data_IF_317743541822
#
_entry.id   IF_317743541822
#
_cell.length_a   1.000
_cell.length_b   1.000
_cell.length_c   1.000
_cell.angle_alpha   90.00
_cell.angle_beta   90.00
_cell.angle_gamma   90.00
#
_symmetry.space_group_name_H-M   'P 1'
#
loop_
_entity.id
_entity.type
_entity.pdbx_description
1 polymer ?
#
# COMPACT_ATOMS: atom_id res chain seq x y z
N UNK A 1 4.46 4.72 -19.74
CA UNK A 1 3.10 4.81 -19.60
C UNK A 1 2.54 5.59 -18.19
N UNK A 2 2.09 6.84 -18.39
CA UNK A 2 2.00 7.66 -16.94
C UNK A 2 0.65 7.19 -16.48
N UNK A 3 0.49 6.64 -14.94
CA UNK A 3 -1.34 7.01 -14.57
C UNK A 3 -1.53 8.73 -14.39
N UNK A 4 -3.38 8.45 -15.08
CA UNK A 4 -4.33 9.51 -15.56
C UNK A 4 -4.64 9.62 -13.83
N UNK A 5 -4.35 9.86 -12.78
CA UNK A 5 -5.61 9.91 -11.95
C UNK A 5 -6.67 10.73 -11.88
N UNK A 6 -7.79 10.23 -11.34
CA UNK A 6 -9.28 10.69 -11.50
C UNK A 6 -9.85 11.58 -10.58
N UNK A 7 -10.76 12.80 -10.62
CA UNK A 7 -11.02 12.96 -9.83
C UNK A 7 -12.10 11.99 -8.74
N UNK A 8 -12.05 12.38 -8.13
CA UNK A 8 -12.68 10.97 -6.48
C UNK A 8 -12.14 10.05 -6.52
N UNK A 9 -10.74 10.11 -7.11
CA UNK A 9 -9.83 8.43 -7.40
C UNK A 9 -9.66 8.60 -5.18
N UNK A 10 -9.72 7.27 -4.77
CA UNK A 10 -9.33 6.96 -3.33
C UNK A 10 -8.43 6.54 -3.55
N UNK A 11 -7.44 6.79 -2.72
CA UNK A 11 -6.42 6.41 -1.96
C UNK A 11 -6.16 5.63 -0.57
N UNK A 12 -5.82 4.48 -0.08
CA UNK A 12 -5.33 3.82 0.78
C UNK A 12 -4.32 2.92 0.95
N UNK A 13 -3.67 3.36 2.32
CA UNK A 13 -2.44 2.55 2.26
C UNK A 13 -2.26 2.10 3.83
N UNK A 14 -1.41 1.23 4.59
CA UNK A 14 -0.96 0.63 5.67
C UNK A 14 -2.03 0.16 6.53
N UNK A 15 -3.15 -0.68 5.98
CA UNK A 15 -4.38 -1.21 6.58
C UNK A 15 -4.18 -2.33 6.98
N UNK A 16 -2.77 -3.30 6.84
CA UNK A 16 -2.35 -4.13 8.06
C UNK A 16 -3.65 -5.14 7.69
N UNK A 17 -4.38 -5.47 6.93
CA UNK A 17 -5.79 -6.57 6.69
C UNK A 17 -5.39 -7.64 7.93
N UNK A 18 -5.74 -7.96 8.37
CA UNK A 18 -5.44 -9.23 9.23
C UNK A 18 -7.09 -10.06 10.12
N UNK A 19 -6.49 -11.23 10.76
CA UNK A 19 -8.08 -11.46 11.55
C UNK A 19 -8.67 -10.66 12.39
N UNK A 20 -7.89 -9.89 13.02
CA UNK A 20 -8.31 -8.73 14.22
C UNK A 20 -8.25 -7.44 13.69
N UNK A 21 -7.94 -7.32 12.62
CA UNK A 21 -7.65 -5.64 11.52
C UNK A 21 -8.39 -6.06 10.48
N UNK A 22 -9.75 -5.48 10.45
CA UNK A 22 -10.38 -5.85 9.08
C UNK A 22 -11.47 -4.70 8.58
N UNK A 23 -10.72 -3.95 9.04
CA UNK A 23 -11.47 -2.27 7.95
C UNK A 23 -11.26 -2.53 7.49
N UNK A 24 -10.35 -2.92 6.33
CA UNK A 24 -9.66 -2.74 5.26
C UNK A 24 -10.99 -3.94 4.12
N UNK A 25 -11.41 -4.89 4.94
CA UNK A 25 -12.40 -5.86 4.20
C UNK A 25 -13.69 -4.90 4.36
N UNK A 26 -14.44 -4.33 5.49
CA UNK A 26 -15.25 -3.21 5.52
C UNK A 26 -15.09 -2.17 4.65
N UNK A 27 -14.30 -1.52 4.44
CA UNK A 27 -14.33 -0.18 3.77
C UNK A 27 -14.17 -1.18 1.97
N UNK A 28 -13.99 -2.11 1.67
CA UNK A 28 -13.67 -2.92 0.30
C UNK A 28 -15.58 -2.99 0.25
N UNK A 29 -15.96 -3.81 1.28
CA UNK A 29 -17.72 -4.31 1.25
C UNK A 29 -18.56 -2.81 0.77
N UNK A 30 -17.91 -1.65 1.44
CA UNK A 30 -18.59 -0.08 1.25
C UNK A 30 -18.83 0.24 -0.28
N UNK A 31 -17.48 0.09 -1.10
CA UNK A 31 -17.28 -0.33 -2.64
C UNK A 31 -18.19 -1.19 -3.31
N UNK A 32 -18.26 -2.31 -3.19
CA UNK A 32 -18.99 -2.82 -3.19
C UNK A 32 -20.27 -3.10 -3.27
N UNK A 33 -21.04 -2.43 -2.22
CA UNK A 33 -22.50 -2.21 -1.98
C UNK A 33 -22.73 -0.74 -2.57
N UNK A 34 -21.88 -0.13 -3.32
CA UNK A 34 -22.14 1.47 -3.70
C UNK A 34 -22.30 2.39 -2.53
N UNK A 35 -22.35 2.03 -0.87
CA UNK A 35 -22.32 2.83 -0.14
C UNK A 35 -21.25 4.13 -0.39
N UNK A 36 -20.16 3.80 -1.12
CA UNK A 36 -18.83 4.69 -1.50
C UNK A 36 -18.40 4.24 -2.67
N UNK A 37 -18.77 5.09 -3.76
CA UNK A 37 -18.32 5.30 -4.96
C UNK A 37 -17.26 6.22 -5.59
N UNK A 38 -16.11 5.25 -6.34
CA UNK A 38 -15.06 5.74 -6.89
C UNK A 38 -14.83 4.86 -8.33
N UNK A 39 -14.29 5.22 -8.85
CA UNK A 39 -14.35 4.56 -10.74
C UNK A 39 -12.44 4.87 -10.46
N UNK A 40 -11.62 4.31 -9.05
CA UNK A 40 -10.20 4.46 -9.58
C UNK A 40 -9.97 4.60 -8.05
N UNK A 41 -9.23 3.06 -7.53
CA UNK A 41 -8.47 2.99 -6.14
C UNK A 41 -7.36 2.69 -6.07
N UNK A 42 -6.41 3.63 -5.52
CA UNK A 42 -4.95 3.40 -5.62
C UNK A 42 -4.05 2.65 -4.02
N UNK A 43 -3.97 1.45 -4.35
CA UNK A 43 -3.73 0.86 -2.73
C UNK A 43 -1.70 1.33 -3.00
N UNK A 44 -1.80 1.97 -1.89
CA UNK A 44 -0.67 2.38 -1.55
C UNK A 44 0.39 1.32 -0.69
N UNK A 45 0.48 -0.07 -1.12
CA UNK A 45 1.14 -0.99 -0.23
C UNK A 45 0.97 -0.90 0.94
N UNK A 46 0.92 -2.03 1.86
CA UNK A 46 0.54 -2.77 2.89
C UNK A 46 -0.82 -2.71 3.54
N UNK A 47 -1.32 -3.27 2.89
CA UNK A 47 -2.89 -3.59 3.18
C UNK A 47 -3.49 -4.67 3.38
N UNK A 48 -2.30 -5.75 3.28
CA UNK A 48 -2.39 -6.66 4.26
C UNK A 48 -1.18 -6.73 5.11
N UNK A 49 -1.12 -7.22 6.10
CA UNK A 49 -0.01 -7.65 7.49
C UNK A 49 0.41 -8.50 6.84
N UNK A 50 0.35 -9.40 6.04
CA UNK A 50 1.55 -10.29 5.48
C UNK A 50 0.74 -10.74 4.15
N UNK A 51 1.17 -10.92 2.96
CA UNK A 51 0.70 -10.94 1.79
C UNK A 51 1.61 -11.49 0.95
N UNK A 52 2.10 -12.83 0.43
CA UNK A 52 2.80 -12.81 -1.19
C UNK A 52 2.46 -14.02 -1.80
N UNK A 53 2.19 -14.06 -3.18
CA UNK A 53 2.35 -15.08 -4.37
C UNK A 53 2.70 -16.14 -3.95
N UNK A 54 3.19 -16.40 -3.14
CA UNK A 54 4.28 -17.34 -3.04
C UNK A 54 3.45 -17.94 -2.12
N UNK A 55 2.97 -17.28 -0.80
CA UNK A 55 2.32 -17.86 -0.25
C UNK A 55 1.18 -18.63 0.73
N UNK A 56 1.48 -19.93 0.87
CA UNK A 56 0.23 -20.66 0.20
C UNK A 56 -1.25 -20.27 1.93
N UNK A 57 -0.08 -20.51 3.05
CA UNK A 57 -0.42 -19.97 4.02
C UNK A 57 -1.70 -18.56 4.22
N UNK A 58 -0.73 -17.47 3.71
CA UNK A 58 -1.53 -16.08 3.60
C UNK A 58 -2.43 -15.56 2.59
N UNK A 59 -2.25 -16.54 1.25
CA UNK A 59 -3.10 -16.42 0.58
C UNK A 59 -4.53 -17.25 0.79
N UNK A 60 -4.36 -18.46 1.57
CA UNK A 60 -5.69 -18.83 2.18
C UNK A 60 -6.50 -18.52 3.32
N UNK A 61 -5.56 -17.03 4.39
CA UNK A 61 -6.35 -16.48 5.24
C UNK A 61 -6.73 -15.48 4.65
N UNK A 62 -6.06 -14.69 3.52
CA UNK A 62 -6.44 -13.45 3.12
C UNK A 62 -7.51 -13.36 2.15
N UNK A 63 -7.81 -15.25 1.97
CA UNK A 63 -9.08 -15.19 0.38
C UNK A 63 -10.23 -14.42 0.23
N UNK A 64 -11.04 -14.12 1.04
CA UNK A 64 -12.30 -13.65 0.86
C UNK A 64 -11.80 -11.91 0.38
N UNK A 65 -10.99 -11.50 0.71
CA UNK A 65 -10.04 -9.72 0.38
C UNK A 65 -9.93 -9.96 -0.71
N UNK A 66 -8.78 -10.87 -1.13
CA UNK A 66 -8.51 -11.21 -2.07
C UNK A 66 -9.44 -11.42 -3.54
N UNK A 67 -10.48 -11.70 -3.22
CA UNK A 67 -11.25 -12.04 -4.19
C UNK A 67 -12.71 -10.90 -4.81
N UNK A 68 -12.71 -10.43 -3.28
CA UNK A 68 -12.86 -9.14 -3.29
C UNK A 68 -12.63 -7.87 -3.77
N UNK A 69 -11.13 -7.86 -3.85
CA UNK A 69 -10.48 -7.13 -4.97
C UNK A 69 -10.70 -7.13 -6.30
N UNK A 70 -10.14 -8.50 -6.71
CA UNK A 70 -10.60 -9.14 -7.94
C UNK A 70 -12.08 -9.26 -8.76
N UNK A 71 -13.07 -8.86 -7.75
CA UNK A 71 -14.04 -8.17 -8.18
C UNK A 71 -14.68 -7.15 -8.67
N UNK A 72 -14.05 -6.66 -7.85
CA UNK A 72 -13.99 -4.92 -7.93
C UNK A 72 -13.36 -4.31 -8.49
N UNK A 73 -12.40 -4.73 -9.55
CA UNK A 73 -11.28 -4.74 -10.29
C UNK A 73 -11.74 -5.00 -11.94
N UNK A 74 -12.94 -5.27 -11.74
CA UNK A 74 -13.88 -5.71 -12.92
C UNK A 74 -14.52 -4.58 -13.35
N UNK A 75 -15.15 -3.53 -12.28
CA UNK A 75 -15.78 -2.29 -12.37
C UNK A 75 -15.18 -0.95 -12.15
N UNK A 76 -14.04 -0.99 -11.85
CA UNK A 76 -12.83 0.03 -11.08
C UNK A 76 -11.70 0.04 -11.71
N UNK A 77 -10.90 0.54 -12.21
CA UNK A 77 -9.45 0.72 -12.40
C UNK A 77 -9.02 0.59 -10.64
N UNK A 78 -8.32 -0.23 -10.68
CA UNK A 78 -7.22 -0.38 -9.18
C UNK A 78 -5.90 -0.52 -9.78
N UNK A 79 -5.05 0.33 -8.97
CA UNK A 79 -3.60 0.08 -8.94
C UNK A 79 -3.05 0.04 -7.61
N UNK A 80 -2.34 -1.24 -7.71
CA UNK A 80 -1.60 -1.67 -5.95
C UNK A 80 -0.01 -1.23 -6.46
N UNK A 81 0.66 -0.41 -5.78
CA UNK A 81 1.85 -0.70 -5.28
C UNK A 81 1.83 -1.51 -4.22
N UNK A 82 2.97 -2.01 -4.38
CA UNK A 82 3.29 -3.32 -3.53
C UNK A 82 4.39 -2.30 -2.50
N UNK A 83 4.08 -3.15 -0.90
CA UNK A 83 4.67 -2.64 0.46
C UNK A 83 5.62 -3.25 0.66
N UNK A 84 6.25 -3.18 2.11
CA UNK A 84 7.11 -4.15 2.56
C UNK A 84 6.55 -5.23 3.84
N UNK A 85 4.80 -5.47 3.61
CA UNK A 85 4.44 -6.50 4.19
C UNK A 85 3.97 -7.29 2.86
N UNK A 86 3.26 -6.70 1.86
CA UNK A 86 2.65 -7.63 0.19
C UNK A 86 3.36 -7.27 -0.69
N UNK A 87 4.43 -8.38 -1.25
CA UNK A 87 4.92 -8.45 -2.41
C UNK A 87 4.63 -9.76 -3.07
N UNK A 88 5.33 -9.64 -4.65
CA UNK A 88 4.90 -10.49 -5.46
C UNK A 88 3.43 -10.55 -5.92
N UNK A 89 2.65 -9.96 -5.65
CA UNK A 89 0.95 -9.99 -5.51
C UNK A 89 0.40 -10.15 -7.17
N UNK A 90 1.21 -9.59 -8.31
CA UNK A 90 0.74 -9.79 -9.73
C UNK A 90 0.15 -11.02 -9.75
N UNK A 91 0.32 -11.92 -9.26
CA UNK A 91 -0.70 -13.61 -9.63
C UNK A 91 -1.49 -13.68 -9.01
N UNK A 92 -1.85 -13.09 -7.98
CA UNK A 92 -3.65 -13.05 -6.76
C UNK A 92 -3.91 -11.93 -7.70
N UNK A 93 -4.04 -10.82 -8.64
CA UNK A 93 -4.81 -9.89 -9.31
C UNK A 93 -4.42 -9.72 -10.28
N UNK A 94 -5.24 -10.66 -11.51
CA UNK A 94 -4.88 -10.46 -13.02
C UNK A 94 -5.43 -9.20 -13.41
N UNK A 95 -6.29 -9.04 -12.74
CA UNK A 95 -6.88 -6.93 -13.19
C UNK A 95 -6.80 -5.93 -13.12
N UNK A 96 -5.61 -5.88 -11.70
CA UNK A 96 -4.93 -4.72 -10.95
C UNK A 96 -3.66 -4.72 -11.48
N UNK A 97 -3.23 -3.52 -11.94
CA UNK A 97 -2.18 -3.12 -12.22
C UNK A 97 -1.25 -2.71 -11.12
N UNK A 98 -0.58 -3.98 -10.67
CA UNK A 98 0.35 -3.93 -9.86
C UNK A 98 1.83 -3.55 -10.04
N UNK A 99 2.33 -2.71 -9.15
CA UNK A 99 3.74 -2.05 -9.07
C UNK A 99 4.66 -2.48 -8.36
N UNK A 100 5.87 -3.10 -9.17
CA UNK A 100 6.36 -3.83 -7.61
C UNK A 100 7.06 -2.70 -7.17
N UNK A 101 8.17 -2.93 -6.10
CA UNK A 101 8.72 -2.16 -5.33
C UNK A 101 10.08 -1.24 -6.13
N UNK A 102 10.63 -2.29 -6.91
CA UNK A 102 11.71 -1.82 -7.44
C UNK A 102 10.86 -0.60 -8.93
N UNK A 103 10.24 -0.58 -8.95
CA UNK A 103 9.55 -0.28 -9.98
C UNK A 103 8.71 1.37 -9.37
N UNK A 104 8.72 1.40 -8.52
CA UNK A 104 8.32 2.68 -7.71
C UNK A 104 9.38 3.64 -7.24
N UNK A 105 8.71 4.96 -8.09
CA UNK A 105 7.82 5.99 -7.88
C UNK A 105 6.77 5.32 -9.28
N UNK A 106 5.61 5.36 -8.92
CA UNK A 106 4.94 5.42 -10.24
C UNK A 106 4.41 6.83 -10.42
N UNK A 107 4.67 7.05 -11.90
CA UNK A 107 4.46 8.55 -11.94
C UNK A 107 3.49 8.58 -12.98
N UNK A 108 2.31 9.56 -12.23
CA UNK A 108 1.44 9.60 -13.08
C UNK A 108 0.99 11.60 -12.93
N UNK A 109 -0.08 11.97 -13.27
CA UNK A 109 -0.61 13.25 -14.09
C UNK A 109 -2.18 13.25 -13.14
N UNK A 110 -2.28 14.54 -12.27
CA UNK A 110 -3.76 14.99 -12.38
C UNK A 110 -4.13 16.40 -12.88
N UNK A 111 -4.66 16.70 -13.89
CA UNK A 111 -4.65 17.79 -14.55
C UNK A 111 -3.57 18.14 -14.71
N UNK A 112 -3.05 19.46 -14.37
CA UNK A 112 -1.96 20.02 -14.85
C UNK A 112 -0.57 19.31 -13.89
N UNK A 113 -0.35 18.93 -13.11
CA UNK A 113 0.06 18.41 -11.69
C UNK A 113 0.64 17.12 -12.24
N UNK A 114 1.98 16.98 -12.46
CA UNK A 114 2.56 15.70 -11.77
C UNK A 114 2.69 15.14 -10.89
N UNK A 115 2.63 13.81 -10.43
CA UNK A 115 2.59 13.45 -9.30
C UNK A 115 3.49 11.91 -9.09
N UNK A 116 3.95 11.76 -8.32
CA UNK A 116 5.09 10.42 -8.01
C UNK A 116 4.24 9.74 -6.67
N UNK A 117 3.79 8.39 -7.00
CA UNK A 117 3.18 7.04 -5.69
C UNK A 117 4.12 6.56 -5.96
N UNK A 118 4.94 6.16 -4.59
CA UNK A 118 4.92 5.23 -3.66
C UNK A 118 4.82 4.20 -2.50
N UNK A 119 4.47 3.06 -2.00
CA UNK A 119 4.81 2.48 -0.92
C UNK A 119 5.72 3.89 0.35
N UNK A 120 6.77 3.62 -0.12
CA UNK A 120 7.72 4.88 0.70
C UNK A 120 8.44 4.10 1.63
N UNK A 121 8.70 2.79 1.37
CA UNK A 121 9.53 1.66 1.73
C UNK A 121 11.25 1.99 0.80
N UNK A 122 10.79 2.62 -0.39
CA UNK A 122 11.98 3.01 -1.41
C UNK A 122 12.73 4.09 -0.74
N UNK A 123 14.04 4.27 -1.11
CA UNK A 123 14.95 5.43 -0.80
C UNK A 123 15.69 5.02 0.99
N UNK A 124 15.49 4.11 1.47
CA UNK A 124 16.01 3.96 3.04
C UNK A 124 17.27 3.92 3.00
N UNK A 125 17.85 2.62 3.15
CA UNK A 125 19.31 2.22 2.47
C UNK A 125 19.76 1.42 1.72
N UNK A 126 21.01 0.93 1.47
CA UNK A 126 21.42 -0.11 0.62
C UNK A 126 21.25 -1.51 1.52
N UNK A 127 21.18 -1.59 2.76
CA UNK A 127 21.02 -2.45 3.68
C UNK A 127 19.48 -3.34 3.73
N UNK A 128 19.02 -2.50 3.87
CA UNK A 128 16.96 -2.71 3.67
C UNK A 128 16.88 -2.58 2.25
N UNK A 129 17.93 -2.41 1.56
CA UNK A 129 17.50 -2.91 -0.01
C UNK A 129 17.85 -4.05 -0.22
N UNK A 130 19.02 -4.63 0.35
CA UNK A 130 19.12 -6.25 -0.07
C UNK A 130 18.37 -6.96 0.89
N UNK A 131 17.79 -6.83 2.24
CA UNK A 131 16.92 -7.38 3.00
C UNK A 131 15.68 -7.46 1.79
N UNK A 132 15.13 -6.49 1.26
CA UNK A 132 13.80 -6.48 0.21
C UNK A 132 13.99 -7.54 -1.01
N UNK A 133 15.45 -7.30 -1.69
CA UNK A 133 15.91 -8.24 -2.91
C UNK A 133 15.84 -9.57 -2.45
N UNK A 134 16.10 -9.66 -1.27
CA UNK A 134 16.48 -11.24 -0.28
C UNK A 134 14.86 -11.69 -0.28
N UNK A 135 14.43 -11.25 0.83
CA UNK A 135 12.83 -11.52 1.13
C UNK A 135 11.67 -11.68 0.09
N UNK A 136 11.41 -11.02 -1.24
CA UNK A 136 11.20 -10.96 -2.28
C UNK A 136 11.39 -12.37 -3.15
N UNK A 137 12.46 -12.91 -3.37
CA UNK A 137 13.05 -13.81 -3.56
C UNK A 137 11.94 -15.05 -4.29
N UNK A 138 10.99 -15.53 -4.94
CA UNK A 138 10.58 -16.13 -5.05
C UNK A 138 10.84 -17.80 -5.22
N UNK A 139 12.59 -18.02 -5.12
CA UNK A 139 12.65 -19.22 -4.88
C UNK A 139 13.03 -19.51 -3.57
N UNK A 140 12.94 -18.54 -2.73
CA UNK A 140 13.06 -18.66 -1.91
C UNK A 140 11.84 -19.22 -0.78
N UNK A 141 11.17 -17.84 -1.79
CA UNK A 141 9.80 -18.48 -0.57
C UNK A 141 8.88 -19.17 -1.36
N UNK A 142 9.04 -20.06 -2.01
CA UNK A 142 8.39 -21.24 -2.66
C UNK A 142 9.33 -22.41 -2.26
N UNK A 143 10.89 -22.07 -1.48
CA UNK A 143 11.82 -23.62 -0.70
C UNK A 143 10.46 -22.97 0.91
N UNK A 144 10.85 -21.99 1.44
CA UNK A 144 10.06 -21.92 3.01
C UNK A 144 8.50 -22.34 2.65
N UNK A 145 8.21 -21.71 2.02
CA UNK A 145 6.95 -22.47 1.88
C UNK A 145 6.42 -24.49 1.68
N UNK A 146 7.79 -24.66 1.21
CA UNK A 146 7.58 -26.24 0.84
C UNK A 146 8.58 -26.82 2.33
N UNK A 147 8.91 -26.40 2.96
CA UNK A 147 9.30 -26.50 4.21
C UNK A 147 8.51 -26.22 5.51
N UNK A 148 6.91 -25.64 5.40
CA UNK A 148 6.56 -24.97 6.12
C UNK A 148 5.16 -26.17 6.73
N UNK A 149 5.43 -27.05 6.95
CA UNK A 149 4.77 -28.16 7.89
C UNK A 149 4.08 -27.56 8.79
N UNK A 150 2.80 -27.86 8.81
CA UNK A 150 1.40 -27.30 9.35
C UNK A 150 1.31 -26.05 9.22
N UNK A 151 1.86 -25.56 8.70
CA UNK A 151 1.71 -23.97 8.59
C UNK A 151 2.80 -23.59 9.90
N UNK A 152 3.62 -24.32 10.16
CA UNK A 152 4.83 -23.01 11.89
C UNK A 152 5.11 -22.54 11.26
N UNK A 153 5.85 -22.30 10.43
CA UNK A 153 6.66 -20.91 9.73
C UNK A 153 5.53 -19.91 9.98
N UNK A 154 4.68 -20.12 8.96
CA UNK A 154 3.68 -19.14 8.82
C UNK A 154 2.84 -18.25 9.69
N UNK A 155 2.83 -19.60 10.98
CA UNK A 155 2.11 -19.23 12.24
C UNK A 155 3.31 -18.20 13.23
N UNK A 156 4.14 -18.51 13.16
CA UNK A 156 5.09 -17.83 14.07
C UNK A 156 5.66 -16.23 13.10
N UNK A 157 5.50 -16.17 11.94
CA UNK A 157 5.56 -14.91 11.00
C UNK A 157 4.16 -14.03 11.94
N UNK A 158 3.04 -14.66 11.76
CA UNK A 158 1.49 -14.45 11.82
C UNK A 158 1.62 -13.66 13.71
N UNK A 159 2.05 -14.70 14.46
CA UNK A 159 2.22 -14.47 15.96
C UNK A 159 2.88 -13.22 15.77
N UNK A 160 4.17 -13.00 14.61
CA UNK A 160 5.01 -11.90 15.56
C UNK A 160 4.59 -10.58 15.07
N UNK A 161 3.87 -10.65 13.82
CA UNK A 161 3.20 -9.42 13.20
C UNK A 161 2.47 -8.74 14.03
N UNK A 162 1.29 -9.93 14.60
CA UNK A 162 0.33 -9.53 15.44
C UNK A 162 0.59 -8.87 16.66
N UNK A 163 1.75 -9.12 17.25
CA UNK A 163 2.40 -8.65 18.43
C UNK A 163 3.00 -6.90 18.32
N UNK A 164 3.45 -6.88 17.14
CA UNK A 164 4.57 -5.62 16.64
C UNK A 164 3.11 -4.33 16.82
N UNK A 165 3.79 -3.01 17.49
CA UNK A 165 3.27 -1.85 17.61
C UNK A 165 3.61 -1.35 16.64
N UNK A 166 2.53 -1.02 15.45
CA UNK A 166 3.04 -0.88 14.17
C UNK A 166 2.40 0.81 14.49
N UNK A 167 1.36 1.41 15.55
CA UNK A 167 0.79 2.69 14.96
C UNK A 167 1.59 3.69 16.07
N UNK A 168 2.54 4.37 15.53
CA UNK A 168 3.53 5.38 16.38
C UNK A 168 3.66 6.70 15.82
N UNK A 169 4.08 7.86 15.90
CA UNK A 169 4.49 8.94 15.82
C UNK A 169 6.20 9.03 15.51
N UNK A 170 6.89 9.76 14.45
CA UNK A 170 7.63 9.45 14.13
C UNK A 170 8.41 11.25 14.78
N UNK A 171 9.01 11.55 15.61
CA UNK A 171 9.41 12.41 16.21
C UNK A 171 10.04 13.69 14.99
N UNK A 172 9.74 14.07 14.53
CA UNK A 172 11.15 15.30 13.33
C UNK A 172 10.50 14.40 11.84
N UNK A 173 9.06 13.73 11.60
CA UNK A 173 8.93 13.63 10.86
C UNK A 173 8.57 14.25 9.27
N UNK A 174 8.64 15.68 9.66
CA UNK A 174 8.83 16.80 8.68
C UNK A 174 10.80 17.02 7.96
N UNK A 175 11.49 16.61 8.76
CA UNK A 175 12.89 16.56 8.50
C UNK A 175 13.31 15.54 7.73
N UNK A 176 12.88 14.37 8.01
CA UNK A 176 12.63 13.13 6.89
C UNK A 176 11.79 13.52 5.72
N UNK A 177 11.02 13.87 5.73
CA UNK A 177 10.26 14.31 4.78
C UNK A 177 11.09 15.33 3.71
N UNK A 178 11.86 16.26 4.25
CA UNK A 178 12.54 17.45 3.47
C UNK A 178 13.62 16.72 2.94
N UNK A 179 14.21 15.22 3.11
CA UNK A 179 15.53 14.61 2.55
C UNK A 179 14.77 13.95 1.58
N UNK A 180 14.11 13.28 1.79
CA UNK A 180 12.85 12.31 1.04
C UNK A 180 12.33 12.72 -0.09
N UNK A 181 11.58 14.55 -0.43
CA UNK A 181 11.53 15.59 -1.44
C UNK A 181 12.75 15.28 -2.69
N UNK A 182 13.91 15.42 -1.98
CA UNK A 182 15.00 15.43 -3.05
C UNK A 182 15.47 14.14 -4.17
N UNK A 183 14.46 13.00 -4.19
CA UNK A 183 14.27 11.73 -4.87
C UNK A 183 13.33 11.68 -5.99
N UNK A 184 12.75 12.88 -6.02
CA UNK A 184 11.10 13.11 -6.55
C UNK A 184 11.66 14.12 -7.63
N UNK A 185 11.44 14.24 -8.55
CA UNK A 185 10.85 15.69 -9.44
C UNK A 185 9.72 16.05 -10.05
N UNK A 186 8.91 15.60 -9.79
CA UNK A 186 6.92 15.61 -9.69
C UNK A 186 6.56 16.96 -8.55
N UNK A 187 5.91 17.51 -8.77
CA UNK A 187 4.97 18.75 -8.10
C UNK A 187 4.63 17.72 -6.60
N UNK A 188 4.02 16.45 -7.03
CA UNK A 188 3.25 16.09 -6.00
C UNK A 188 3.85 14.73 -5.91
N UNK A 189 4.30 14.65 -4.22
CA UNK A 189 4.85 13.04 -3.87
C UNK A 189 3.97 12.84 -2.95
N UNK A 190 3.24 11.32 -3.33
CA UNK A 190 2.55 10.54 -2.04
C UNK A 190 2.67 8.94 -1.77
N UNK A 191 3.01 9.08 0.03
CA UNK A 191 3.72 8.00 0.24
C UNK A 191 2.83 7.58 1.23
N UNK A 192 2.52 5.93 1.23
CA UNK A 192 1.90 5.63 2.53
C UNK A 192 3.41 5.01 3.72
N UNK A 193 3.32 3.82 3.96
CA UNK A 193 4.12 3.46 4.69
C UNK A 193 4.66 4.07 6.34
N UNK A 194 4.81 4.96 6.77
CA UNK A 194 5.09 6.09 7.49
C UNK A 194 4.33 6.00 8.51
N UNK A 195 2.30 5.68 8.46
CA UNK A 195 1.61 6.10 9.09
C UNK A 195 1.72 7.48 9.81
N UNK A 196 1.86 8.40 8.90
CA UNK A 196 1.80 9.81 9.87
C UNK A 196 0.15 10.39 9.57
N UNK A 197 0.21 10.14 8.42
CA UNK A 197 -1.23 10.95 7.78
C UNK A 197 -1.12 12.71 7.61
N UNK A 198 -0.07 13.07 7.14
CA UNK A 198 0.85 14.49 7.44
C UNK A 198 0.90 14.68 5.62
N UNK A 199 0.72 16.04 5.65
CA UNK A 199 0.95 16.60 4.61
C UNK A 199 2.21 18.23 4.79
N UNK A 200 3.13 18.37 3.16
CA UNK A 200 3.69 19.15 3.85
C UNK A 200 4.12 20.16 2.38
N UNK A 201 4.18 21.12 2.43
CA UNK A 201 4.30 22.15 1.40
C UNK A 201 5.96 23.02 1.52
N UNK A 202 7.02 22.12 0.86
CA UNK A 202 8.42 22.78 1.17
C UNK A 202 8.44 22.92 -0.45
N UNK A 203 9.51 24.12 -0.78
CA UNK A 203 9.60 24.57 -1.96
C UNK A 203 8.46 24.84 -2.83
N UNK A 204 8.15 24.13 -4.00
CA UNK A 204 7.39 24.15 -5.13
C UNK A 204 6.83 22.67 -4.96
N UNK A 205 7.29 22.24 -4.02
CA UNK A 205 6.39 20.70 -4.32
C UNK A 205 5.51 20.58 -2.43
N UNK A 206 4.67 19.53 -3.06
CA UNK A 206 3.45 18.98 -1.96
C UNK A 206 3.90 17.70 -2.19
N UNK A 207 4.36 17.59 -0.54
CA UNK A 207 4.14 16.31 -0.03
C UNK A 207 3.09 15.56 0.80
N UNK A 208 2.77 14.40 0.51
CA UNK A 208 1.43 13.91 1.36
C UNK A 208 1.50 12.46 1.63
N UNK A 209 1.61 12.03 2.91
CA UNK A 209 1.58 10.79 3.45
C UNK A 209 0.14 10.41 3.59
N UNK A 210 -0.24 9.33 2.87
CA UNK A 210 -1.50 8.61 3.35
C UNK A 210 -1.52 8.32 4.58
N UNK A 211 -2.58 8.53 5.10
CA UNK A 211 -2.86 8.66 6.91
C UNK A 211 -3.37 5.95 6.70
N UNK A 212 -2.89 6.26 7.34
CA UNK A 212 -2.72 4.62 7.93
C UNK A 212 -3.83 3.74 8.39
N UNK A 213 -5.14 3.65 7.52
CA UNK A 213 -6.46 2.63 7.32
C UNK A 213 -6.16 2.00 8.93
N UNK A 214 -5.05 0.96 9.08
CA UNK A 214 -5.46 0.55 10.08
C UNK A 214 -5.19 1.06 11.81
N UNK A 215 -4.34 2.23 11.53
CA UNK A 215 -3.51 3.49 13.17
C UNK A 215 -4.68 4.71 13.09
N UNK A 216 -5.63 5.18 11.58
CA UNK A 216 -6.21 6.60 11.87
C UNK A 216 -7.32 6.32 11.33
N UNK A 217 -7.93 4.52 10.69
CA UNK A 217 -9.66 4.77 10.27
C UNK A 217 -10.06 5.72 9.24
N UNK A 218 -8.80 6.12 8.88
CA UNK A 218 -9.07 7.11 7.15
C UNK A 218 -8.02 6.54 6.20
N UNK A 219 -8.81 7.04 4.90
CA UNK A 219 -8.68 7.00 3.58
C UNK A 219 -8.37 8.39 3.41
N UNK A 220 -8.15 8.29 1.79
CA UNK A 220 -7.58 9.63 1.01
C UNK A 220 -8.74 10.03 -0.54
N UNK A 221 -9.40 10.79 -0.44
CA UNK A 221 -9.94 11.20 -1.64
C UNK A 221 -9.46 12.19 -2.05
N UNK A 222 -8.82 11.81 -3.64
CA UNK A 222 -8.67 13.27 -4.49
C UNK A 222 -10.01 14.13 -5.04
N UNK A 223 -10.25 15.78 -4.50
CA UNK A 223 -11.15 16.15 -5.52
C UNK A 223 -10.60 17.75 -5.74
N UNK A 224 -10.79 18.21 -6.30
CA UNK A 224 -10.54 19.79 -7.15
C UNK A 224 -8.94 19.80 -6.57
N UNK A 225 -7.49 19.09 -7.04
CA UNK A 225 -6.86 19.58 -6.38
C UNK A 225 -5.92 18.91 -4.95
N UNK A 226 -6.96 18.61 -3.98
CA UNK A 226 -6.94 18.73 -2.71
C UNK A 226 -7.18 17.02 -2.32
N UNK A 227 -6.57 16.52 -1.54
CA UNK A 227 -6.21 15.35 -0.81
C UNK A 227 -6.53 15.35 0.45
N UNK A 228 -8.16 14.98 0.54
CA UNK A 228 -8.81 14.99 1.84
C UNK A 228 -8.96 13.80 2.50
N UNK A 229 -8.59 13.52 3.82
CA UNK A 229 -8.94 12.43 4.80
C UNK A 229 -10.29 12.07 4.77
N UNK A 230 -10.86 11.09 5.16
CA UNK A 230 -11.90 10.68 5.11
C UNK A 230 -11.72 9.93 6.25
N UNK A 231 -13.17 9.78 7.03
CA UNK A 231 -13.36 8.30 8.02
C UNK A 231 -13.76 7.17 7.29
N UNK A 232 -13.38 6.05 7.74
CA UNK A 232 -14.81 5.03 6.97
C UNK A 232 -16.12 4.81 7.37
#
# INVERSE_FOLDING_TARGET
MFLNLQENAIFIADSHYNLKNTQFSSFLLKIESKELETSQLILMGDNFDFLSGESKYFIRQNKSVIELLNKLSKSIEIVYLEGNHDYNLQKLFPNIKVIKRENQPLFGKYKDKTIALSHGDNFINWQYDLYCSIIRNPILLKFLNSIDFNNFISRKIEASLLGKNICHKIENFKSLVTKRINNYKTDIIIEGHYHQGSSFKIENKEYINIPSLCCDDKYMILNNYEFIGKNI
#
